data_IF_474816164046
#
_entry.id   IF_474816164046
#
_cell.length_a   1.000
_cell.length_b   1.000
_cell.length_c   1.000
_cell.angle_alpha   90.00
_cell.angle_beta   90.00
_cell.angle_gamma   90.00
#
_symmetry.space_group_name_H-M   'P 1'
#
loop_
_entity.id
_entity.type
_entity.pdbx_description
1 polymer ?
#
# COMPACT_ATOMS: atom_id res chain seq x y z
N UNK A 1 20.22 -4.12 -10.99
CA UNK A 1 18.40 -4.92 -11.02
C UNK A 1 18.13 -3.47 -10.49
N UNK A 2 16.97 -2.68 -11.31
CA UNK A 2 16.47 -1.33 -11.21
C UNK A 2 14.89 -1.71 -9.68
N UNK A 3 14.80 -0.91 -8.84
CA UNK A 3 14.16 -0.62 -8.24
C UNK A 3 12.68 -1.16 -8.59
N UNK A 4 12.07 -0.68 -9.61
CA UNK A 4 11.33 -0.76 -10.52
C UNK A 4 11.35 -2.47 -10.45
N UNK A 5 12.34 -2.66 -11.24
CA UNK A 5 12.46 -4.57 -11.77
C UNK A 5 12.07 -5.62 -10.35
N UNK A 6 12.29 -5.06 -8.83
CA UNK A 6 12.35 -5.21 -7.96
C UNK A 6 10.85 -5.21 -7.38
N UNK A 7 9.99 -4.29 -7.47
CA UNK A 7 8.48 -3.62 -7.03
C UNK A 7 7.40 -4.28 -8.55
N UNK A 8 8.22 -4.76 -9.67
CA UNK A 8 7.24 -4.59 -10.83
C UNK A 8 6.60 -6.69 -10.46
N UNK A 9 7.50 -7.65 -9.72
CA UNK A 9 7.12 -8.85 -8.91
C UNK A 9 6.04 -8.84 -8.27
N UNK A 10 5.92 -7.64 -7.25
CA UNK A 10 4.87 -7.97 -6.20
C UNK A 10 3.53 -8.00 -6.22
N UNK A 11 2.71 -9.34 -6.17
CA UNK A 11 1.89 -9.25 -6.35
C UNK A 11 0.97 -9.70 -4.94
N UNK A 12 0.47 -8.84 -4.13
CA UNK A 12 -0.18 -9.54 -2.79
C UNK A 12 -1.56 -8.56 -2.44
N UNK A 13 -2.73 -8.84 -1.96
CA UNK A 13 -3.45 -8.28 -1.43
C UNK A 13 -3.42 -6.98 -0.71
N UNK A 14 -2.53 -7.12 0.33
CA UNK A 14 -1.94 -6.15 1.06
C UNK A 14 -1.32 -5.18 0.63
N UNK A 15 -0.48 -5.27 -0.62
CA UNK A 15 0.26 -4.54 -1.52
C UNK A 15 -0.31 -3.51 -2.76
N UNK A 16 -0.27 -2.23 -3.08
CA UNK A 16 -0.55 -1.82 -3.88
C UNK A 16 -0.19 -2.23 -4.78
N UNK A 17 -0.54 -2.62 -5.86
CA UNK A 17 -0.34 -3.08 -7.50
C UNK A 17 -0.14 -1.81 -7.98
N UNK A 18 1.52 -2.26 -8.97
CA UNK A 18 1.95 -1.64 -9.93
C UNK A 18 1.72 -2.13 -11.28
N UNK A 19 0.93 -1.03 -12.25
CA UNK A 19 0.62 -1.59 -13.36
C UNK A 19 1.89 -1.42 -14.17
N UNK A 20 2.72 -0.77 -13.86
CA UNK A 20 3.52 -0.15 -14.95
C UNK A 20 4.33 1.14 -14.42
N UNK A 21 5.47 1.42 -15.54
CA UNK A 21 6.23 2.54 -15.64
C UNK A 21 6.11 3.43 -16.67
N UNK A 22 6.13 4.38 -16.67
CA UNK A 22 7.25 5.43 -17.70
C UNK A 22 8.27 6.10 -17.19
N UNK A 23 9.19 6.22 -18.03
CA UNK A 23 10.66 6.47 -17.93
C UNK A 23 11.13 7.76 -19.59
N UNK A 24 10.33 8.77 -19.03
CA UNK A 24 10.51 10.01 -20.48
C UNK A 24 11.41 11.13 -19.39
N UNK A 25 12.01 11.64 -20.71
CA UNK A 25 13.02 12.69 -20.20
C UNK A 25 13.56 12.96 -18.69
N UNK A 26 14.18 12.38 -17.87
CA UNK A 26 14.71 11.92 -16.65
C UNK A 26 13.51 11.80 -15.59
N UNK A 27 12.56 11.34 -15.60
CA UNK A 27 11.04 11.54 -15.33
C UNK A 27 10.68 9.87 -14.72
N UNK A 28 10.48 9.56 -13.74
CA UNK A 28 10.12 8.22 -13.38
C UNK A 28 8.84 8.18 -12.96
N UNK A 29 7.57 7.83 -13.87
CA UNK A 29 6.84 8.11 -13.54
C UNK A 29 5.66 6.44 -13.17
N UNK A 30 5.30 6.50 -12.12
CA UNK A 30 4.70 4.85 -11.24
C UNK A 30 2.98 4.60 -11.89
N UNK A 31 2.75 3.70 -12.58
CA UNK A 31 1.18 3.58 -12.57
C UNK A 31 0.28 3.03 -11.59
N UNK A 32 -0.24 2.73 -10.43
CA UNK A 32 -0.51 1.92 -9.68
C UNK A 32 -1.91 1.82 -9.68
N UNK A 33 -2.74 0.53 -9.23
CA UNK A 33 -4.13 0.42 -8.66
C UNK A 33 -4.52 1.72 -7.84
N UNK A 34 -5.71 2.26 -8.30
CA UNK A 34 -6.41 3.03 -7.50
C UNK A 34 -6.77 2.80 -6.24
N UNK A 35 -7.05 3.62 -5.08
CA UNK A 35 -7.83 3.42 -3.92
C UNK A 35 -8.55 4.31 -3.44
N UNK A 36 -9.80 3.90 -3.26
CA UNK A 36 -10.51 4.53 -3.52
C UNK A 36 -11.03 5.49 -2.25
N UNK A 37 -10.69 5.04 -0.66
CA UNK A 37 -10.45 5.71 0.30
C UNK A 37 -9.22 6.23 0.93
N UNK A 38 -8.49 6.72 0.04
CA UNK A 38 -7.55 6.93 -0.16
C UNK A 38 -6.08 6.56 1.31
N UNK A 39 -5.41 7.64 1.80
CA UNK A 39 -4.95 7.48 3.55
C UNK A 39 -5.98 7.22 4.31
N UNK A 40 -4.94 6.15 5.25
CA UNK A 40 -5.92 5.63 6.43
C UNK A 40 -5.01 7.32 7.06
N UNK A 41 -4.47 7.94 7.73
CA UNK A 41 -4.26 8.88 7.21
C UNK A 41 -5.68 9.99 7.38
N UNK A 42 -6.11 10.53 6.27
CA UNK A 42 -7.42 11.06 6.11
C UNK A 42 -8.24 9.95 6.74
N UNK A 43 -8.57 9.13 6.94
CA UNK A 43 -9.69 7.98 7.18
C UNK A 43 -9.72 8.73 9.42
N UNK A 44 -8.15 8.58 9.34
CA UNK A 44 -8.07 8.86 11.08
C UNK A 44 -8.15 10.24 11.25
N UNK A 45 -7.43 11.11 10.33
CA UNK A 45 -7.75 12.70 11.24
C UNK A 45 -8.43 13.91 9.86
N UNK A 46 -8.79 13.04 8.95
CA UNK A 46 -9.46 14.03 8.57
C UNK A 46 -10.86 14.49 8.92
N UNK A 47 -11.67 15.60 8.04
CA UNK A 47 -12.92 15.86 8.75
C UNK A 47 -13.75 14.97 8.34
N UNK A 48 -13.68 14.46 7.42
CA UNK A 48 -14.55 13.82 7.07
C UNK A 48 -15.55 12.73 8.19
N UNK A 49 -16.81 12.47 7.56
CA UNK A 49 -17.92 11.26 8.11
C UNK A 49 -17.24 9.87 8.50
N UNK A 50 -16.57 9.30 7.91
CA UNK A 50 -16.45 8.04 7.94
C UNK A 50 -15.52 7.88 9.40
N UNK A 51 -15.48 7.56 10.48
CA UNK A 51 -14.84 6.81 11.43
C UNK A 51 -15.11 6.12 11.40
N UNK A 52 -13.83 4.85 11.38
CA UNK A 52 -13.43 3.47 11.64
C UNK A 52 -13.71 3.05 13.27
N UNK A 53 -14.82 2.16 13.26
CA UNK A 53 -15.05 1.71 13.91
C UNK A 53 -13.80 0.29 14.63
N UNK A 54 -14.32 -0.63 15.69
CA UNK A 54 -13.20 -1.11 15.97
C UNK A 54 -12.87 -2.38 15.13
N UNK A 55 -14.04 -2.48 14.50
CA UNK A 55 -13.59 -4.40 13.73
C UNK A 55 -13.12 -3.45 12.07
N UNK A 56 -13.04 -2.90 11.50
CA UNK A 56 -12.24 -1.76 10.61
C UNK A 56 -10.93 -1.53 10.63
N UNK A 57 -10.52 -1.25 11.75
CA UNK A 57 -9.31 -0.81 12.46
C UNK A 57 -8.37 -1.96 12.41
N UNK A 58 -8.92 -3.15 13.62
CA UNK A 58 -8.67 -4.61 13.48
C UNK A 58 -8.34 -4.78 12.09
N UNK A 59 -9.31 -5.22 11.50
CA UNK A 59 -9.21 -5.56 9.66
C UNK A 59 -8.00 -4.82 9.22
N UNK A 60 -7.62 -3.31 9.29
CA UNK A 60 -6.51 -2.53 8.88
C UNK A 60 -5.45 -3.05 9.33
N UNK A 61 -5.52 -3.00 10.83
CA UNK A 61 -4.05 -3.15 11.28
C UNK A 61 -3.36 -5.18 11.48
N UNK A 62 -4.38 -6.00 10.39
CA UNK A 62 -3.88 -7.48 10.33
C UNK A 62 -3.13 -7.03 8.78
N UNK A 63 -4.26 -6.32 7.77
CA UNK A 63 -3.65 -6.14 6.33
C UNK A 63 -2.34 -6.01 6.35
N UNK A 64 -2.21 -4.54 6.86
CA UNK A 64 -0.69 -4.09 7.10
C UNK A 64 0.11 -4.90 7.63
N UNK A 65 0.04 -5.90 8.80
CA UNK A 65 0.88 -6.54 9.28
C UNK A 65 1.17 -8.27 8.18
N UNK A 66 -0.02 -8.12 7.48
CA UNK A 66 -0.04 -9.38 6.21
C UNK A 66 1.07 -8.63 4.74
N UNK A 67 1.10 -7.63 4.65
CA UNK A 67 1.74 -6.85 3.18
C UNK A 67 3.48 -6.60 4.29
N UNK A 68 3.31 -6.62 5.48
CA UNK A 68 4.76 -6.74 6.01
C UNK A 68 5.57 -7.86 6.01
N UNK A 69 4.85 -8.67 6.56
CA UNK A 69 5.06 -10.09 6.17
C UNK A 69 5.79 -10.70 4.81
N UNK A 70 4.64 -10.70 4.11
CA UNK A 70 4.60 -10.85 2.60
C UNK A 70 6.49 -10.61 2.32
N UNK A 71 6.48 -8.79 2.68
CA UNK A 71 7.86 -8.18 2.16
C UNK A 71 9.15 -8.54 2.70
N UNK A 72 8.78 -9.04 4.12
CA UNK A 72 10.00 -9.89 4.56
C UNK A 72 10.45 -11.21 4.50
N UNK A 73 9.10 -11.60 4.11
CA UNK A 73 9.51 -13.21 4.36
C UNK A 73 8.85 -14.16 2.77
N UNK A 74 7.76 -14.14 2.52
CA UNK A 74 7.11 -14.20 1.77
C UNK A 74 7.51 -13.30 0.02
N UNK A 75 7.74 -13.02 -0.34
CA UNK A 75 8.46 -12.46 -1.20
C UNK A 75 9.72 -12.98 -1.81
N UNK A 76 10.04 -13.55 -3.51
CA UNK A 76 10.83 -13.61 -4.00
C UNK A 76 12.28 -12.67 -3.50
N UNK A 77 12.18 -11.91 -3.05
CA UNK A 77 13.37 -11.17 -2.77
C UNK A 77 13.07 -9.77 -1.27
N UNK A 78 13.40 -10.63 -0.16
CA UNK A 78 12.99 -9.91 0.66
C UNK A 78 13.52 -8.36 0.87
N UNK A 79 12.31 -7.56 0.99
CA UNK A 79 12.41 -6.16 1.06
C UNK A 79 11.96 -5.36 2.39
N UNK A 80 12.70 -4.27 2.70
CA UNK A 80 12.40 -3.58 3.81
C UNK A 80 11.04 -2.33 3.28
N UNK A 81 9.72 -1.98 3.50
CA UNK A 81 9.39 -0.91 3.51
C UNK A 81 9.96 0.26 3.75
N UNK A 82 10.65 0.54 4.65
CA UNK A 82 11.44 2.02 5.14
C UNK A 82 10.53 3.25 5.42
N UNK A 83 9.70 3.31 5.43
CA UNK A 83 8.22 4.21 5.06
C UNK A 83 7.06 3.86 5.73
N UNK A 84 6.93 2.94 7.11
CA UNK A 84 5.46 2.59 6.63
C UNK A 84 5.13 3.97 8.13
N UNK A 85 3.90 4.34 7.41
CA UNK A 85 3.39 5.69 7.90
C UNK A 85 2.03 5.80 7.63
N UNK A 86 0.80 6.34 8.41
CA UNK A 86 -0.10 6.21 8.08
C UNK A 86 -0.90 6.80 6.69
N UNK A 87 -0.38 7.81 6.27
CA UNK A 87 0.01 8.41 4.69
C UNK A 87 0.24 7.62 3.54
N UNK A 88 0.96 6.42 3.88
CA UNK A 88 1.58 5.17 2.48
C UNK A 88 0.86 4.24 2.94
N UNK A 89 0.28 4.15 4.09
CA UNK A 89 -1.55 3.12 4.40
C UNK A 89 -2.29 3.81 3.20
N UNK A 90 -2.83 3.09 1.91
CA UNK A 90 -4.06 3.61 1.38
C UNK A 90 -5.30 2.21 1.83
N UNK A 91 -6.32 2.87 1.34
CA UNK A 91 -7.49 2.05 1.89
C UNK A 91 -8.13 2.00 0.47
N UNK A 92 -9.02 0.61 0.12
CA UNK A 92 -9.29 0.01 -0.90
C UNK A 92 -11.06 0.49 -0.54
N UNK A 93 -12.00 0.26 -1.74
CA UNK A 93 -12.90 0.74 -1.27
C UNK A 93 -13.89 -0.05 -0.54
N UNK A 94 -13.42 -1.51 -0.05
CA UNK A 94 -13.90 -2.24 1.33
C UNK A 94 -12.78 -2.07 2.72
N UNK A 95 -12.31 -0.96 3.08
CA UNK A 95 -11.31 -0.55 4.03
C UNK A 95 -10.72 -1.49 3.53
N UNK A 96 -10.16 -2.49 3.10
CA UNK A 96 -8.62 -3.30 3.31
C UNK A 96 -7.82 -2.45 2.89
N UNK A 97 -6.67 -2.74 4.12
CA UNK A 97 -5.27 -2.10 3.66
C UNK A 97 -4.10 -2.29 2.99
N UNK A 98 -3.57 -1.34 2.22
CA UNK A 98 -2.27 -1.57 1.14
C UNK A 98 -1.21 -1.13 1.57
N UNK A 99 -0.17 -1.55 1.48
CA UNK A 99 1.27 -0.65 1.73
C UNK A 99 1.65 -0.64 0.57
#
# INVERSE_FOLDING_TARGET
VNEIGMISGLNHPNLVKLYGCCVEKNQLLLVYEYMENNSLALALYGNGSRKLDWEARHKICVGIARGLEFLHEGSIMRMVHRDIKTTNVLLDADLNAKI
#
